data_IF_939502348445
#
_entry.id   IF_939502348445
#
_cell.length_a   1.000
_cell.length_b   1.000
_cell.length_c   1.000
_cell.angle_alpha   90.00
_cell.angle_beta   90.00
_cell.angle_gamma   90.00
#
_symmetry.space_group_name_H-M   'P 1'
#
loop_
_entity.id
_entity.type
_entity.pdbx_description
1 polymer ?
#
# COMPACT_ATOMS: atom_id res chain seq x y z
N UNK A 1 -15.77 20.65 5.09
CA UNK A 1 -15.24 20.46 4.23
C UNK A 1 -16.55 20.25 3.14
N UNK A 2 -16.29 20.70 1.93
CA UNK A 2 -17.35 20.62 0.91
C UNK A 2 -17.17 18.78 0.78
N UNK A 3 -18.40 18.79 0.58
CA UNK A 3 -19.04 16.93 0.28
C UNK A 3 -18.65 16.57 -1.31
N UNK A 4 -17.45 15.86 -1.30
CA UNK A 4 -17.00 15.68 -2.75
C UNK A 4 -17.89 15.06 -3.15
N UNK A 5 -18.69 15.65 -4.01
CA UNK A 5 -19.51 14.62 -5.24
C UNK A 5 -18.84 13.32 -5.44
N UNK A 6 -19.24 12.24 -4.90
CA UNK A 6 -18.71 11.29 -5.06
C UNK A 6 -19.28 10.66 -6.78
N UNK A 7 -18.81 10.60 -7.40
CA UNK A 7 -19.15 10.68 -8.87
C UNK A 7 -18.73 9.34 -9.25
N UNK A 8 -19.60 8.24 -8.68
CA UNK A 8 -19.64 7.16 -9.16
C UNK A 8 -20.77 6.68 -10.10
N UNK A 9 -20.88 4.98 -10.37
CA UNK A 9 -22.16 4.78 -11.08
C UNK A 9 -22.22 3.02 -10.46
N UNK A 10 -23.53 3.11 -10.72
CA UNK A 10 -23.88 1.50 -10.93
C UNK A 10 -24.63 1.11 -12.07
N UNK A 11 -24.37 -0.32 -12.93
CA UNK A 11 -25.09 -0.35 -13.66
C UNK A 11 -26.12 -1.74 -13.69
N UNK A 12 -26.70 -1.72 -13.63
CA UNK A 12 -28.56 -2.52 -13.46
C UNK A 12 -28.38 -3.33 -14.62
N UNK A 13 -28.18 -4.75 -15.08
CA UNK A 13 -29.18 -5.83 -16.02
C UNK A 13 -30.79 -5.90 -15.42
N UNK A 14 -31.88 -5.44 -16.56
CA UNK A 14 -32.90 -5.53 -15.95
C UNK A 14 -33.26 -7.06 -16.85
N UNK A 15 -33.96 -8.09 -16.16
CA UNK A 15 -33.89 -9.45 -16.70
C UNK A 15 -35.77 -9.43 -17.13
N UNK A 16 -35.72 -10.70 -18.12
CA UNK A 16 -37.18 -10.76 -18.48
C UNK A 16 -38.27 -10.65 -17.79
N UNK A 17 -38.02 -10.63 -16.16
CA UNK A 17 -39.08 -11.15 -15.47
C UNK A 17 -39.16 -9.78 -14.76
N UNK A 18 -38.28 -8.58 -15.53
CA UNK A 18 -37.83 -6.96 -14.58
C UNK A 18 -37.84 -6.98 -13.42
N UNK A 19 -36.98 -7.90 -12.96
CA UNK A 19 -35.70 -8.26 -12.28
C UNK A 19 -34.82 -7.30 -12.28
N UNK A 20 -34.14 -6.05 -11.09
CA UNK A 20 -33.07 -5.70 -12.03
C UNK A 20 -31.96 -6.28 -10.71
N UNK A 21 -30.85 -7.10 -11.70
CA UNK A 21 -29.79 -7.33 -11.07
C UNK A 21 -28.12 -6.78 -11.06
N UNK A 22 -27.75 -5.95 -10.26
CA UNK A 22 -26.00 -5.06 -10.49
C UNK A 22 -24.78 -5.95 -11.00
N UNK A 23 -24.50 -5.35 -11.73
CA UNK A 23 -23.90 -6.39 -12.45
C UNK A 23 -22.25 -5.38 -12.73
N UNK A 24 -22.36 -3.92 -11.46
CA UNK A 24 -21.17 -3.65 -11.97
C UNK A 24 -21.70 -2.32 -10.53
N UNK A 25 -20.57 -1.87 -10.33
CA UNK A 25 -20.56 -0.44 -9.71
C UNK A 25 -19.10 -0.12 -9.42
N UNK A 26 -18.95 1.64 -9.03
CA UNK A 26 -17.60 2.02 -9.06
C UNK A 26 -18.12 2.94 -8.14
N UNK A 27 -17.32 3.50 -7.14
CA UNK A 27 -18.09 4.97 -6.46
C UNK A 27 -16.43 5.73 -7.14
N UNK A 28 -15.87 5.83 -7.89
CA UNK A 28 -15.23 6.85 -8.56
C UNK A 28 -15.20 6.90 -9.83
N UNK A 29 -15.68 5.95 -10.66
CA UNK A 29 -15.71 6.24 -12.35
C UNK A 29 -17.75 6.50 -12.50
N UNK A 30 -17.64 7.50 -13.48
CA UNK A 30 -19.05 7.60 -13.71
C UNK A 30 -19.48 7.04 -15.42
N UNK A 31 -20.21 6.43 -16.01
CA UNK A 31 -20.32 5.43 -16.71
C UNK A 31 -21.32 6.76 -17.71
N UNK A 32 -20.59 6.52 -19.06
CA UNK A 32 -21.31 7.65 -20.00
C UNK A 32 -21.91 7.60 -20.91
N UNK A 33 -21.57 6.03 -21.16
CA UNK A 33 -21.98 5.05 -22.33
C UNK A 33 -21.56 3.18 -22.66
N UNK A 34 -22.66 2.46 -22.56
CA UNK A 34 -22.97 1.45 -22.53
C UNK A 34 -22.87 0.96 -24.05
N UNK A 35 -22.39 -0.11 -24.27
CA UNK A 35 -22.31 -1.11 -25.70
C UNK A 35 -22.08 -2.21 -25.43
N UNK A 36 -22.55 -3.61 -26.52
CA UNK A 36 -21.54 -4.77 -26.15
C UNK A 36 -20.54 -4.65 -26.87
N UNK A 37 -19.37 -6.10 -26.59
CA UNK A 37 -18.32 -6.08 -27.52
C UNK A 37 -18.61 -7.25 -28.61
N UNK A 38 -17.69 -7.36 -29.51
CA UNK A 38 -18.07 -8.34 -30.52
C UNK A 38 -18.57 -9.66 -30.30
N UNK A 39 -18.17 -9.59 -28.63
CA UNK A 39 -18.71 -11.51 -28.08
C UNK A 39 -19.72 -11.07 -27.80
N UNK A 40 -20.57 -9.96 -27.61
CA UNK A 40 -21.76 -9.87 -26.93
C UNK A 40 -21.60 -9.27 -25.41
N UNK A 41 -20.48 -9.54 -24.55
CA UNK A 41 -20.09 -8.58 -23.49
C UNK A 41 -20.49 -6.89 -23.10
N UNK A 42 -20.81 -7.19 -21.92
CA UNK A 42 -21.01 -5.82 -21.86
C UNK A 42 -19.25 -4.69 -21.84
N UNK A 43 -19.57 -3.35 -22.49
CA UNK A 43 -18.26 -2.45 -22.18
C UNK A 43 -19.57 -1.63 -21.34
N UNK A 44 -18.22 -0.82 -20.94
CA UNK A 44 -19.02 0.46 -19.79
C UNK A 44 -17.75 1.70 -20.16
N UNK A 45 -18.21 2.52 -20.94
CA UNK A 45 -17.73 3.92 -21.29
C UNK A 45 -17.43 4.90 -20.10
N UNK A 46 -16.24 5.15 -19.30
CA UNK A 46 -16.05 5.91 -18.29
C UNK A 46 -15.96 7.16 -18.58
N UNK A 47 -16.12 8.31 -17.47
CA UNK A 47 -15.45 9.46 -17.31
C UNK A 47 -14.34 9.51 -16.16
N UNK A 48 -13.59 10.56 -15.98
CA UNK A 48 -12.66 11.30 -14.78
C UNK A 48 -11.65 10.50 -15.29
N UNK A 49 -11.49 9.20 -15.46
CA UNK A 49 -10.01 8.77 -16.24
C UNK A 49 -9.71 8.14 -17.57
N UNK A 50 -11.31 8.26 -18.15
CA UNK A 50 -10.81 7.45 -19.53
C UNK A 50 -10.77 6.12 -20.07
N UNK A 51 -11.19 5.48 -18.83
CA UNK A 51 -11.78 4.14 -19.29
C UNK A 51 -12.50 3.16 -19.71
N UNK A 52 -12.52 2.29 -20.38
CA UNK A 52 -13.46 1.46 -20.75
C UNK A 52 -13.19 0.00 -19.87
N UNK A 53 -14.18 -0.46 -19.48
CA UNK A 53 -14.09 -2.11 -18.68
C UNK A 53 -15.07 -2.06 -19.55
N UNK A 54 -14.74 -4.09 -19.21
CA UNK A 54 -15.60 -5.14 -19.89
C UNK A 54 -16.22 -5.57 -19.35
N UNK A 55 -17.49 -5.87 -18.52
CA UNK A 55 -18.22 -6.77 -18.03
C UNK A 55 -17.79 -8.46 -17.90
N UNK A 56 -17.26 -8.95 -16.96
CA UNK A 56 -17.03 -10.43 -17.46
C UNK A 56 -18.18 -11.32 -16.52
N UNK A 57 -18.53 -10.76 -15.12
CA UNK A 57 -19.48 -11.48 -14.74
C UNK A 57 -20.28 -10.68 -13.65
N UNK A 58 -20.88 -10.71 -12.88
CA UNK A 58 -21.45 -9.44 -11.76
C UNK A 58 -20.48 -9.19 -11.09
N UNK A 59 -19.24 -10.09 -10.65
CA UNK A 59 -18.29 -10.26 -9.82
C UNK A 59 -17.12 -9.77 -10.42
N UNK A 60 -16.68 -9.86 -11.46
CA UNK A 60 -15.72 -9.33 -12.26
C UNK A 60 -15.88 -8.39 -13.33
N UNK A 61 -14.69 -7.78 -13.74
CA UNK A 61 -14.30 -6.75 -15.04
C UNK A 61 -13.80 -6.65 -15.14
N UNK A 62 -12.80 -6.35 -16.33
CA UNK A 62 -11.59 -6.22 -17.53
C UNK A 62 -11.50 -4.56 -17.63
N UNK A 63 -10.70 -3.84 -17.05
CA UNK A 63 -9.89 -2.89 -17.73
C UNK A 63 -9.58 -3.39 -19.48
N UNK A 64 -10.49 -2.97 -20.50
CA UNK A 64 -9.76 -3.05 -21.62
C UNK A 64 -9.20 -1.98 -22.68
N UNK A 65 -9.36 -0.83 -21.90
CA UNK A 65 -8.34 0.69 -22.58
C UNK A 65 -8.17 1.47 -21.80
N UNK A 66 -7.57 2.14 -21.23
CA UNK A 66 -7.62 3.82 -20.59
C UNK A 66 -7.15 4.42 -21.55
N UNK A 67 -7.91 5.65 -21.99
CA UNK A 67 -7.69 6.22 -23.09
C UNK A 67 -6.58 7.68 -22.59
N UNK A 68 -6.11 8.72 -22.97
CA UNK A 68 -5.39 9.41 -22.99
C UNK A 68 -6.55 10.79 -22.59
N UNK A 69 -7.64 10.92 -22.78
CA UNK A 69 -8.40 11.88 -22.60
C UNK A 69 -9.38 11.17 -21.83
N UNK A 70 -9.67 11.77 -20.52
CA UNK A 70 -10.46 11.87 -18.99
C UNK A 70 -11.73 11.27 -19.48
N UNK A 71 -12.78 11.20 -20.68
CA UNK A 71 -13.97 10.98 -20.80
C UNK A 71 -14.10 10.20 -22.05
N UNK A 72 -14.71 9.43 -21.96
CA UNK A 72 -15.08 8.34 -23.16
C UNK A 72 -16.98 8.18 -23.37
N UNK A 73 -17.47 9.18 -24.16
CA UNK A 73 -19.24 9.84 -23.94
C UNK A 73 -19.71 8.74 -24.64
N UNK A 74 -18.99 7.74 -25.79
CA UNK A 74 -19.70 7.56 -26.93
C UNK A 74 -19.37 5.96 -27.19
N UNK A 75 -19.65 4.96 -27.66
CA UNK A 75 -19.35 3.98 -28.10
C UNK A 75 -20.22 3.71 -29.30
N UNK A 76 -19.34 3.22 -30.89
CA UNK A 76 -20.44 2.62 -31.66
C UNK A 76 -19.58 1.61 -32.73
N UNK A 77 -20.42 0.83 -32.77
CA UNK A 77 -20.42 -0.70 -33.40
C UNK A 77 -20.24 -0.62 -34.71
N UNK A 78 -19.17 -1.56 -34.95
CA UNK A 78 -18.39 -1.39 -36.45
C UNK A 78 -19.16 -2.77 -36.98
N UNK A 79 -19.64 -3.21 -38.45
CA UNK A 79 -19.94 -4.58 -39.04
C UNK A 79 -18.53 -5.11 -38.94
N UNK A 80 -17.10 -4.83 -38.80
CA UNK A 80 -16.18 -5.58 -38.99
C UNK A 80 -15.47 -6.30 -37.55
N UNK A 81 -16.17 -5.73 -36.44
CA UNK A 81 -16.24 -6.27 -34.77
C UNK A 81 -15.22 -5.33 -34.64
N UNK A 82 -15.17 -4.18 -34.83
CA UNK A 82 -14.52 -3.07 -34.26
C UNK A 82 -15.13 -1.68 -33.53
N UNK A 83 -15.14 -1.40 -32.51
CA UNK A 83 -15.69 -0.63 -31.83
C UNK A 83 -15.17 0.93 -31.45
N UNK A 84 -15.83 2.09 -32.22
CA UNK A 84 -15.30 3.44 -32.45
C UNK A 84 -15.68 4.05 -30.95
N UNK A 85 -14.96 4.51 -30.28
CA UNK A 85 -14.89 5.40 -28.71
C UNK A 85 -14.81 6.61 -28.76
N UNK A 86 -15.86 7.27 -29.14
CA UNK A 86 -15.70 8.69 -28.99
C UNK A 86 -15.40 9.82 -27.66
N UNK A 87 -14.42 10.44 -27.57
CA UNK A 87 -13.76 11.06 -26.37
C UNK A 87 -14.24 12.60 -25.89
N UNK A 88 -14.47 12.82 -25.04
CA UNK A 88 -14.23 13.99 -24.32
C UNK A 88 -13.44 15.12 -23.71
N UNK A 89 -13.48 16.33 -23.73
CA UNK A 89 -12.55 17.05 -23.04
C UNK A 89 -11.19 17.38 -24.52
N UNK A 90 -10.88 16.68 -24.53
CA UNK A 90 -9.94 16.10 -26.65
C UNK A 90 -10.80 15.65 -27.24
N UNK A 91 -11.59 15.80 -28.06
CA UNK A 91 -12.72 15.61 -28.92
C UNK A 91 -11.70 14.58 -30.26
N UNK A 92 -11.91 13.41 -29.67
CA UNK A 92 -11.17 12.31 -30.79
C UNK A 92 -11.72 11.34 -30.73
N UNK A 93 -11.49 10.48 -31.87
CA UNK A 93 -12.32 9.00 -32.19
C UNK A 93 -11.15 8.11 -32.32
N UNK A 94 -11.20 7.01 -31.40
CA UNK A 94 -10.26 5.98 -31.67
C UNK A 94 -11.23 4.45 -31.71
N UNK A 95 -10.49 3.80 -32.98
CA UNK A 95 -11.20 2.48 -33.03
C UNK A 95 -10.21 0.96 -31.81
N UNK A 96 -11.29 0.48 -31.55
CA UNK A 96 -11.09 -0.87 -30.39
C UNK A 96 -10.87 -1.97 -31.74
N UNK A 97 -10.01 -2.68 -32.34
CA UNK A 97 -10.05 -3.68 -32.89
C UNK A 97 -10.89 -4.66 -32.12
N UNK A 98 -11.18 -5.78 -33.18
CA UNK A 98 -11.80 -7.25 -32.14
C UNK A 98 -10.72 -8.25 -31.96
N UNK A 99 -9.39 -8.00 -32.83
CA UNK A 99 -8.53 -8.88 -32.38
C UNK A 99 -7.19 -8.42 -31.10
N UNK A 100 -6.37 -9.29 -30.56
CA UNK A 100 -5.86 -9.61 -29.50
C UNK A 100 -4.54 -8.34 -29.86
N UNK A 101 -4.03 -7.56 -29.43
CA UNK A 101 -3.16 -7.15 -29.80
C UNK A 101 -1.74 -8.51 -29.36
N UNK A 102 -0.55 -7.36 -30.49
CA UNK A 102 0.47 -8.43 -30.33
C UNK A 102 1.53 -8.26 -29.14
N UNK A 103 1.07 -7.08 -28.88
CA UNK A 103 2.15 -6.48 -27.62
C UNK A 103 1.24 -5.65 -26.47
N UNK A 104 1.86 -6.04 -25.25
CA UNK A 104 1.07 -4.89 -24.74
C UNK A 104 1.84 -4.92 -23.45
N UNK A 105 1.71 -3.51 -22.77
CA UNK A 105 3.00 -2.95 -21.71
C UNK A 105 1.97 -2.84 -20.38
N UNK A 106 2.11 -2.79 -19.06
CA UNK A 106 1.29 -2.77 -17.88
C UNK A 106 2.29 -2.33 -16.94
N UNK A 107 2.05 -0.98 -16.25
CA UNK A 107 3.20 -0.21 -15.21
C UNK A 107 1.72 -0.59 -13.96
N UNK A 108 2.61 -1.01 -13.01
CA UNK A 108 1.99 -1.14 -11.33
C UNK A 108 1.74 0.61 -10.55
N UNK A 109 0.55 0.17 -10.30
CA UNK A 109 1.21 1.04 -8.40
C UNK A 109 2.33 1.36 -8.20
N UNK A 110 2.48 2.53 -7.31
CA UNK A 110 3.89 2.21 -6.49
C UNK A 110 3.77 1.72 -5.30
N UNK A 111 4.65 0.83 -5.17
CA UNK A 111 4.65 0.02 -3.85
C UNK A 111 5.89 1.26 -2.88
N UNK A 112 4.96 1.39 -1.56
CA UNK A 112 5.83 2.08 -0.63
C UNK A 112 6.04 0.73 0.70
N UNK A 113 7.08 0.79 0.63
CA UNK A 113 7.85 0.01 1.32
C UNK A 113 8.25 0.38 2.91
N UNK A 114 7.50 1.43 2.96
CA UNK A 114 6.94 3.05 4.30
C UNK A 114 8.56 3.29 4.61
N UNK A 115 10.03 2.83 4.53
CA UNK A 115 11.10 3.28 4.76
C UNK A 115 12.37 2.55 3.72
N UNK A 116 13.13 3.02 3.73
CA UNK A 116 14.32 2.98 2.63
C UNK A 116 14.58 1.69 3.08
N UNK A 117 14.60 0.37 2.00
CA UNK A 117 15.20 -0.59 1.73
C UNK A 117 15.76 -1.29 0.41
N UNK A 118 16.34 -2.08 0.53
CA UNK A 118 16.85 -2.99 -0.48
C UNK A 118 16.16 -4.35 -1.31
N UNK A 119 15.78 -4.22 -2.54
CA UNK A 119 15.01 -4.83 -3.04
C UNK A 119 15.55 -5.86 -3.08
N UNK A 120 15.19 -7.42 -3.24
CA UNK A 120 15.48 -8.57 -3.90
C UNK A 120 14.95 -9.31 -4.95
N UNK A 121 14.56 -10.29 -4.78
CA UNK A 121 13.93 -11.00 -5.55
C UNK A 121 12.58 -10.55 -6.20
N UNK A 122 12.25 -10.86 -7.26
CA UNK A 122 10.75 -10.73 -8.66
C UNK A 122 10.44 -11.58 -8.99
N UNK A 123 9.51 -12.18 -8.57
CA UNK A 123 8.38 -13.42 -8.60
C UNK A 123 7.24 -13.22 -9.45
N UNK A 124 6.87 -13.88 -10.19
CA UNK A 124 5.24 -14.20 -10.82
C UNK A 124 4.81 -15.06 -11.70
N UNK A 125 3.21 -15.13 -11.11
CA UNK A 125 2.82 -16.23 -11.76
C UNK A 125 1.76 -15.88 -13.03
N UNK A 126 2.58 -16.77 -13.83
CA UNK A 126 1.55 -16.12 -15.68
C UNK A 126 1.64 -17.87 -15.89
N UNK A 127 0.96 -17.15 -17.21
CA UNK A 127 0.46 -18.77 -17.90
C UNK A 127 0.90 -18.08 -19.75
N UNK A 128 1.73 -18.96 -19.80
CA UNK A 128 2.60 -18.40 -20.95
C UNK A 128 2.21 -20.00 -22.07
N UNK A 129 1.61 -19.44 -23.03
CA UNK A 129 1.18 -19.76 -24.43
C UNK A 129 2.24 -20.20 -25.90
N UNK A 130 2.33 -21.05 -26.42
CA UNK A 130 4.21 -21.41 -27.26
C UNK A 130 4.38 -20.18 -27.63
N UNK A 131 5.99 -19.40 -27.61
CA UNK A 131 6.32 -18.53 -28.22
C UNK A 131 6.08 -17.41 -27.75
N UNK A 132 5.23 -17.05 -26.83
CA UNK A 132 4.63 -16.19 -25.90
C UNK A 132 5.89 -15.57 -25.30
N UNK A 133 6.20 -14.22 -24.70
CA UNK A 133 7.20 -13.49 -23.43
C UNK A 133 6.44 -12.66 -22.80
N UNK A 134 6.54 -12.51 -21.38
CA UNK A 134 6.83 -11.54 -20.73
C UNK A 134 8.06 -11.47 -20.36
N UNK A 135 7.81 -10.09 -20.18
CA UNK A 135 9.62 -8.94 -19.83
C UNK A 135 8.88 -8.15 -18.77
N UNK A 136 9.31 -8.33 -17.25
CA UNK A 136 9.00 -7.45 -16.42
C UNK A 136 10.25 -6.57 -15.72
N UNK A 137 10.28 -5.28 -15.58
CA UNK A 137 11.16 -4.28 -15.56
C UNK A 137 10.74 -3.55 -14.38
N UNK A 138 11.96 -3.03 -13.21
CA UNK A 138 11.27 -2.62 -12.36
C UNK A 138 12.61 -1.20 -12.24
N UNK A 139 11.86 -0.02 -11.11
CA UNK A 139 12.35 1.32 -10.89
C UNK A 139 12.13 1.45 -9.62
N UNK A 140 12.69 1.91 -8.79
CA UNK A 140 13.08 2.38 -7.13
C UNK A 140 12.98 3.89 -7.29
N UNK A 141 13.02 4.73 -6.50
CA UNK A 141 12.84 6.12 -5.85
C UNK A 141 12.69 6.23 -4.61
N UNK A 142 12.91 7.65 -4.29
CA UNK A 142 12.58 7.99 -2.60
C UNK A 142 11.31 9.02 -2.26
N UNK A 143 10.82 9.23 -3.67
CA UNK A 143 9.46 10.16 -3.50
C UNK A 143 8.28 9.50 -4.59
N UNK A 144 6.83 9.39 -3.32
CA UNK A 144 5.76 8.95 -3.90
C UNK A 144 5.14 9.29 -5.05
N UNK A 145 5.87 10.23 -5.82
CA UNK A 145 5.69 10.37 -7.17
C UNK A 145 6.73 10.05 -8.01
N UNK A 146 6.53 8.96 -8.79
CA UNK A 146 7.60 8.55 -10.13
C UNK A 146 8.16 10.15 -10.81
N UNK A 147 9.34 10.60 -11.12
CA UNK A 147 9.68 12.13 -10.96
C UNK A 147 11.58 11.45 -11.43
N UNK A 148 12.16 12.84 -11.73
CA UNK A 148 13.28 13.05 -12.69
C UNK A 148 14.25 12.14 -11.24
N UNK A 149 13.82 12.06 -10.62
CA UNK A 149 14.64 11.83 -9.24
C UNK A 149 14.69 10.19 -9.05
N UNK A 150 13.94 9.13 -9.81
CA UNK A 150 13.90 7.80 -9.63
C UNK A 150 14.75 7.24 -10.60
N UNK A 151 14.61 6.10 -10.38
CA UNK A 151 15.82 5.22 -11.42
C UNK A 151 15.59 5.21 -12.55
N UNK A 152 16.60 4.77 -14.02
CA UNK A 152 15.95 4.20 -15.07
C UNK A 152 14.63 2.78 -14.83
N UNK A 153 14.39 2.57 -15.48
CA UNK A 153 13.52 1.13 -15.62
C UNK A 153 15.16 0.14 -15.76
N UNK A 154 15.07 -0.74 -15.36
CA UNK A 154 16.24 -1.69 -15.01
C UNK A 154 16.09 -2.53 -16.25
N UNK A 155 17.16 -3.58 -16.52
CA UNK A 155 17.04 -4.66 -17.08
C UNK A 155 15.71 -5.72 -16.69
N UNK A 156 15.20 -5.72 -18.12
CA UNK A 156 13.84 -7.24 -18.03
C UNK A 156 14.19 -8.49 -17.06
N UNK A 157 13.85 -8.34 -16.48
CA UNK A 157 13.61 -9.79 -15.85
C UNK A 157 12.77 -11.05 -16.63
N UNK A 158 13.94 -11.73 -17.29
CA UNK A 158 12.52 -12.93 -17.82
C UNK A 158 12.22 -14.21 -17.67
N UNK A 159 13.10 -14.44 -16.14
CA UNK A 159 12.84 -16.05 -15.72
C UNK A 159 11.50 -15.86 -14.31
N UNK A 160 10.72 -16.78 -14.73
CA UNK A 160 9.23 -16.86 -14.02
C UNK A 160 9.97 -17.10 -12.54
N UNK A 161 11.25 -18.42 -12.73
CA UNK A 161 11.90 -18.44 -11.27
C UNK A 161 11.92 -17.79 -10.51
N UNK A 162 12.11 -16.17 -11.14
CA UNK A 162 12.82 -15.31 -10.03
C UNK A 162 13.94 -14.51 -10.02
N UNK A 163 14.51 -13.58 -10.77
CA UNK A 163 15.91 -12.91 -10.83
C UNK A 163 15.91 -11.92 -9.54
N UNK A 164 16.56 -11.51 -9.17
CA UNK A 164 17.48 -10.08 -8.08
C UNK A 164 16.89 -8.69 -8.83
N UNK A 165 15.58 -8.25 -8.68
CA UNK A 165 15.55 -7.01 -8.76
C UNK A 165 16.27 -5.80 -9.67
N UNK A 166 16.99 -5.45 -10.52
CA UNK A 166 17.75 -4.61 -10.85
C UNK A 166 17.74 -3.46 -10.49
N UNK A 167 16.89 -2.73 -9.51
CA UNK A 167 16.24 -1.71 -8.92
C UNK A 167 17.63 -1.40 -8.13
N UNK A 168 17.74 -0.33 -7.81
CA UNK A 168 19.03 0.17 -6.64
C UNK A 168 18.32 0.57 -4.83
N UNK A 169 18.99 0.20 -4.23
CA UNK A 169 18.09 0.39 -2.85
C UNK A 169 17.61 2.14 -3.03
N UNK A 170 16.20 1.76 -2.23
CA UNK A 170 14.91 3.08 -2.15
C UNK A 170 13.92 3.00 -1.16
N UNK A 171 12.60 3.83 -0.93
CA UNK A 171 11.67 3.53 -0.19
C UNK A 171 10.37 3.23 -1.35
N UNK A 172 10.18 3.23 -2.67
CA UNK A 172 9.27 3.33 -3.44
C UNK A 172 10.15 2.24 -4.27
N UNK A 173 9.02 1.10 -5.16
CA UNK A 173 9.31 0.68 -6.09
C UNK A 173 8.13 0.55 -7.18
N UNK A 174 8.08 0.52 -8.11
CA UNK A 174 7.48 0.28 -9.32
C UNK A 174 7.43 -0.98 -10.34
N UNK A 175 7.08 -1.08 -10.75
CA UNK A 175 7.02 -2.78 -11.85
C UNK A 175 6.45 -2.32 -13.02
N UNK A 176 6.94 -3.18 -14.05
CA UNK A 176 6.67 -2.71 -15.89
C UNK A 176 6.53 -4.38 -15.94
N UNK A 177 5.76 -4.44 -16.83
CA UNK A 177 5.65 -5.90 -17.54
C UNK A 177 4.82 -5.25 -19.03
N UNK A 178 5.92 -5.84 -20.06
CA UNK A 178 5.76 -6.28 -21.11
C UNK A 178 5.43 -7.73 -21.68
N UNK A 179 4.17 -7.71 -22.39
CA UNK A 179 3.54 -8.90 -22.67
C UNK A 179 3.78 -8.94 -23.87
N UNK A 180 4.18 -10.23 -24.75
CA UNK A 180 4.10 -10.13 -26.10
C UNK A 180 3.44 -11.94 -26.52
N UNK A 181 2.53 -11.60 -27.53
CA UNK A 181 2.29 -13.02 -28.23
C UNK A 181 3.06 -13.51 -29.21
N UNK A 182 2.82 -14.56 -29.29
CA UNK A 182 2.85 -15.08 -30.73
C UNK A 182 2.05 -16.13 -31.27
N UNK A 183 1.04 -16.05 -32.61
CA UNK A 183 -0.02 -16.82 -32.72
C UNK A 183 -1.33 -16.28 -31.75
N UNK A 184 -2.48 -17.02 -31.98
CA UNK A 184 -3.63 -16.61 -31.64
C UNK A 184 -3.87 -16.51 -29.71
N UNK A 185 -3.00 -16.57 -29.13
CA UNK A 185 -3.30 -17.03 -27.71
C UNK A 185 -2.51 -15.77 -27.05
N UNK A 186 -3.18 -15.10 -26.18
CA UNK A 186 -2.14 -14.09 -25.33
C UNK A 186 -1.80 -14.93 -23.79
N UNK A 187 -0.35 -14.22 -24.05
CA UNK A 187 0.60 -14.59 -22.36
C UNK A 187 -0.92 -13.32 -21.42
N UNK A 188 -0.77 -14.46 -19.87
CA UNK A 188 -1.63 -14.00 -18.56
C UNK A 188 -0.20 -13.95 -18.06
N UNK A 189 -0.51 -12.68 -17.33
CA UNK A 189 0.25 -11.88 -15.79
C UNK A 189 -1.09 -12.18 -14.87
N UNK A 190 -0.37 -13.19 -13.71
CA UNK A 190 -1.67 -13.23 -12.84
C UNK A 190 -1.38 -11.94 -11.49
N UNK A 191 0.25 -12.16 -11.09
CA UNK A 191 0.63 -11.38 -10.19
C UNK A 191 2.51 -11.23 -10.00
N UNK A 192 2.45 -10.30 -9.48
CA UNK A 192 3.79 -9.67 -9.68
C UNK A 192 4.15 -9.90 -7.91
N UNK A 193 5.46 -10.26 -7.33
CA UNK A 193 5.94 -10.63 -6.07
C UNK A 193 7.02 -9.72 -5.76
N UNK A 194 6.98 -8.79 -5.39
CA UNK A 194 8.54 -8.12 -4.83
C UNK A 194 8.58 -8.44 -3.46
N UNK A 195 9.82 -9.01 -2.92
CA UNK A 195 10.81 -9.24 -2.13
C UNK A 195 11.59 -8.21 -1.66
N UNK A 196 11.94 -7.49 -0.54
CA UNK A 196 12.71 -6.31 0.09
C UNK A 196 13.21 -6.36 1.73
N UNK A 197 14.00 -5.96 1.64
CA UNK A 197 14.91 -6.31 3.36
C UNK A 197 14.75 -4.72 3.38
N UNK A 198 13.62 -4.16 4.35
CA UNK A 198 13.99 -2.77 4.96
C UNK A 198 15.20 -2.24 5.54
N UNK A 199 16.06 -1.17 5.70
CA UNK A 199 17.24 -0.88 6.26
C UNK A 199 16.61 -0.69 8.52
N UNK A 200 16.97 -1.52 8.79
CA UNK A 200 16.88 -1.44 10.36
C UNK A 200 17.70 -0.27 10.73
N UNK A 201 16.17 0.59 11.59
CA UNK A 201 16.71 1.63 12.16
C UNK A 201 17.09 1.64 13.90
N UNK A 202 18.22 2.20 14.34
CA UNK A 202 18.37 2.00 15.88
C UNK A 202 16.95 2.83 16.59
N UNK A 203 16.61 1.74 17.57
CA UNK A 203 15.90 3.01 18.99
C UNK A 203 16.39 4.20 19.27
N UNK A 204 15.51 5.42 19.49
CA UNK A 204 16.08 6.51 20.65
C UNK A 204 15.66 6.99 21.22
N UNK A 205 16.17 6.64 22.58
CA UNK A 205 15.78 8.15 23.77
C UNK A 205 15.54 9.15 23.25
N UNK A 206 13.98 9.65 23.41
CA UNK A 206 14.24 10.81 23.09
C UNK A 206 14.11 11.84 24.36
N UNK A 207 13.58 11.07 25.35
CA UNK A 207 13.23 11.82 27.10
C UNK A 207 13.89 10.94 27.60
N UNK A 208 14.61 11.56 29.09
CA UNK A 208 14.83 10.82 30.14
C UNK A 208 14.73 11.66 31.31
N UNK A 209 14.63 11.72 32.22
CA UNK A 209 14.01 12.37 33.81
C UNK A 209 13.81 11.53 35.23
N UNK A 210 14.78 11.95 36.03
CA UNK A 210 15.09 11.37 36.96
C UNK A 210 14.05 12.20 38.08
N UNK A 211 13.56 11.17 39.09
CA UNK A 211 12.85 11.40 40.46
C UNK A 211 13.79 12.72 41.23
N UNK A 212 13.29 13.40 41.95
CA UNK A 212 14.19 14.22 43.15
C UNK A 212 14.36 12.86 44.29
N UNK A 213 15.34 13.27 45.44
CA UNK A 213 15.64 12.25 46.10
C UNK A 213 14.81 11.79 46.96
N UNK A 214 14.54 11.07 47.41
CA UNK A 214 13.12 10.39 48.40
C UNK A 214 12.06 10.30 47.83
N UNK A 215 11.97 10.03 46.01
CA UNK A 215 10.44 9.82 45.38
C UNK A 215 11.08 8.52 44.39
N UNK A 216 9.94 7.97 44.24
CA UNK A 216 9.65 6.98 43.16
C UNK A 216 8.86 6.60 42.07
N UNK A 217 8.85 6.40 40.97
CA UNK A 217 7.53 6.10 40.53
C UNK A 217 6.89 4.83 41.08
N UNK A 218 5.01 5.73 40.73
CA UNK A 218 4.50 4.22 41.26
C UNK A 218 4.70 3.25 39.85
N UNK A 219 4.79 1.75 40.47
CA UNK A 219 4.66 0.77 39.87
C UNK A 219 3.53 0.67 38.86
N UNK A 220 4.29 0.85 37.53
CA UNK A 220 3.46 0.10 35.76
C UNK A 220 2.71 -0.37 36.59
N UNK A 221 1.02 -0.05 36.12
CA UNK A 221 0.37 -1.50 36.17
C UNK A 221 0.58 -1.80 35.02
N UNK A 222 0.42 -3.36 34.64
CA UNK A 222 0.33 -4.08 33.95
C UNK A 222 -0.16 -3.79 32.58
N UNK A 223 -0.08 -3.60 31.47
CA UNK A 223 -1.71 -2.92 30.41
C UNK A 223 -1.20 -3.79 30.04
N UNK A 224 -2.94 -4.65 30.53
CA UNK A 224 -3.68 -5.66 29.71
C UNK A 224 -3.92 -5.22 28.42
N UNK A 225 -3.63 -5.71 27.76
CA UNK A 225 -3.60 -5.55 26.49
C UNK A 225 -5.19 -5.89 25.66
N UNK A 226 -5.91 -4.68 25.75
CA UNK A 226 -6.97 -4.95 25.06
C UNK A 226 -6.92 -5.82 23.56
N UNK A 227 -7.15 -7.15 23.98
CA UNK A 227 -7.54 -7.97 22.45
C UNK A 227 -8.16 -6.61 21.58
N UNK A 228 -7.05 -6.04 20.40
CA UNK A 228 -7.90 -5.35 18.94
C UNK A 228 -8.74 -6.67 18.20
N UNK A 229 -9.97 -6.65 18.67
CA UNK A 229 -10.33 -7.94 18.32
C UNK A 229 -10.60 -6.71 16.34
N UNK A 230 -9.84 -7.70 15.89
CA UNK A 230 -10.15 -7.22 14.29
C UNK A 230 -11.24 -7.56 13.47
N UNK A 231 -11.96 -6.45 14.15
CA UNK A 231 -13.50 -6.54 13.61
C UNK A 231 -13.05 -5.99 12.00
N UNK A 232 -13.76 -6.85 10.99
CA UNK A 232 -13.70 -6.77 9.21
C UNK A 232 -14.61 -5.85 9.13
N UNK A 233 -14.23 -4.50 8.82
CA UNK A 233 -15.24 -4.01 7.85
C UNK A 233 -16.28 -4.68 7.10
N UNK A 234 -17.33 -4.16 6.94
CA UNK A 234 -18.29 -4.82 5.55
C UNK A 234 -17.84 -4.27 4.53
N UNK A 235 -17.68 -5.08 3.47
CA UNK A 235 -16.98 -5.18 2.48
C UNK A 235 -18.00 -3.75 1.37
N UNK A 236 -16.79 -2.77 1.03
CA UNK A 236 -16.76 -1.70 0.51
C UNK A 236 -17.07 -0.04 1.34
N UNK A 237 -16.68 -0.49 2.53
CA UNK A 237 -17.10 0.82 3.48
C UNK A 237 -15.12 1.26 4.14
N UNK A 238 -14.73 2.31 3.51
CA UNK A 238 -13.47 2.82 4.44
C UNK A 238 -14.06 3.76 5.72
N UNK A 239 -13.89 3.13 7.08
CA UNK A 239 -13.92 4.17 8.31
C UNK A 239 -12.79 4.66 8.68
N UNK A 240 -13.05 5.63 8.53
CA UNK A 240 -12.24 7.05 8.95
C UNK A 240 -12.02 7.25 10.29
N UNK A 241 -11.05 6.16 11.26
CA UNK A 241 -10.92 6.57 12.58
C UNK A 241 -10.16 7.35 12.84
N UNK A 242 -10.86 8.60 13.65
CA UNK A 242 -10.36 9.61 14.24
C UNK A 242 -10.19 9.21 15.63
N UNK A 243 -9.19 9.07 15.77
CA UNK A 243 -8.16 8.61 16.98
C UNK A 243 -8.56 9.60 17.86
N UNK A 244 -9.23 10.55 18.66
CA UNK A 244 -9.37 11.66 19.57
C UNK A 244 -8.08 11.15 20.72
N UNK A 245 -7.14 12.11 20.20
CA UNK A 245 -5.99 11.83 21.23
C UNK A 245 -6.48 12.71 22.51
N UNK A 246 -7.15 12.30 23.45
CA UNK A 246 -6.84 13.05 24.52
C UNK A 246 -5.14 13.10 25.25
N UNK A 247 -4.52 13.65 25.79
CA UNK A 247 -3.50 14.04 25.99
C UNK A 247 -3.66 14.21 27.49
N UNK A 248 -3.06 13.47 28.38
CA UNK A 248 -3.01 13.28 29.99
C UNK A 248 -2.03 14.84 30.11
N UNK A 249 -2.61 15.77 30.70
CA UNK A 249 -1.69 17.36 30.60
C UNK A 249 -0.88 17.66 31.92
N UNK A 250 -1.14 16.26 32.79
CA UNK A 250 -0.25 15.78 34.06
C UNK A 250 1.00 14.80 33.60
N UNK A 251 2.15 15.03 33.97
CA UNK A 251 3.43 14.08 34.59
C UNK A 251 2.91 12.82 35.59
N UNK A 252 3.33 11.51 35.34
CA UNK A 252 2.72 10.30 36.31
C UNK A 252 2.92 11.22 38.15
N UNK A 253 1.91 10.63 38.56
CA UNK A 253 2.55 10.98 40.30
C UNK A 253 3.86 10.79 40.32
N UNK A 254 4.22 10.76 41.62
CA UNK A 254 5.40 10.38 42.63
C UNK A 254 5.23 10.54 44.01
N UNK A 255 5.57 8.89 44.14
CA UNK A 255 5.15 8.80 45.89
C UNK A 255 6.49 8.72 46.25
N UNK A 256 6.30 9.88 47.65
CA UNK A 256 7.53 9.97 48.70
C UNK A 256 8.31 8.41 49.23
N UNK A 257 9.74 8.39 49.02
CA UNK A 257 10.26 6.85 49.72
C UNK A 257 11.34 7.16 49.72
N UNK A 258 11.82 7.58 51.21
CA UNK A 258 13.15 7.85 51.53
C UNK A 258 14.10 6.77 50.95
N UNK A 259 14.91 7.03 50.91
CA UNK A 259 16.07 6.43 49.85
C UNK A 259 16.47 5.99 48.92
N UNK A 260 15.18 5.89 48.11
CA UNK A 260 14.75 5.92 46.91
C UNK A 260 15.06 6.85 45.83
N UNK A 261 15.56 5.97 44.67
CA UNK A 261 15.42 7.50 43.56
C UNK A 261 14.91 6.37 41.79
N UNK A 262 14.60 7.30 41.18
CA UNK A 262 14.15 6.53 39.46
C UNK A 262 14.20 7.65 38.61
N UNK A 263 14.01 6.64 37.40
CA UNK A 263 14.27 6.96 36.40
C UNK A 263 12.99 6.86 35.49
N UNK A 264 12.88 7.10 34.51
CA UNK A 264 11.82 7.58 33.20
C UNK A 264 12.06 7.77 31.96
N UNK A 265 12.15 6.91 30.74
CA UNK A 265 12.40 7.58 29.60
C UNK A 265 11.21 7.43 28.36
N UNK A 266 11.53 8.43 27.58
CA UNK A 266 10.81 7.40 26.52
C UNK A 266 11.51 7.61 25.18
N UNK A 267 11.68 5.90 24.76
CA UNK A 267 11.97 5.58 23.38
C UNK A 267 11.46 5.39 22.45
N UNK A 268 12.01 6.13 21.25
CA UNK A 268 10.70 5.52 19.63
C UNK A 268 11.55 5.13 18.80
N UNK A 269 11.00 3.64 18.48
CA UNK A 269 11.76 2.91 16.97
C UNK A 269 10.60 3.20 16.13
N UNK A 270 11.19 3.68 14.82
CA UNK A 270 10.55 4.06 13.92
C UNK A 270 10.05 2.36 12.90
N UNK A 271 10.79 1.14 13.11
CA UNK A 271 10.10 0.07 13.23
C UNK A 271 9.27 -0.88 14.11
N UNK A 272 8.57 -0.32 14.73
CA UNK A 272 7.63 -0.63 15.54
C UNK A 272 8.63 -2.22 15.99
N UNK A 273 9.81 -2.02 16.33
CA UNK A 273 10.33 -3.45 16.98
C UNK A 273 10.08 -3.78 18.37
N UNK A 274 10.03 -4.61 18.95
CA UNK A 274 9.53 -4.10 20.87
C UNK A 274 11.43 -4.01 21.69
N UNK A 275 11.16 -2.90 22.27
CA UNK A 275 11.85 -2.65 22.99
C UNK A 275 12.39 -3.24 24.04
N UNK A 276 13.24 -3.45 24.47
CA UNK A 276 14.11 -4.14 25.76
C UNK A 276 15.29 -3.16 26.13
N UNK A 277 15.20 -3.21 27.44
CA UNK A 277 15.87 -1.55 28.02
C UNK A 277 17.24 -2.25 28.81
N UNK A 278 18.35 -1.85 29.47
CA UNK A 278 18.81 -1.48 30.33
C UNK A 278 19.83 -0.78 30.73
N UNK A 279 19.36 -0.17 32.06
CA UNK A 279 19.84 0.54 32.96
C UNK A 279 20.66 0.75 33.78
N UNK A 280 21.78 1.73 33.47
CA UNK A 280 22.92 1.58 34.18
C UNK A 280 22.92 2.88 34.66
N UNK A 281 24.21 3.40 35.85
CA UNK A 281 24.25 4.17 36.53
C UNK A 281 25.33 4.43 36.22
N UNK A 282 26.28 5.42 36.84
CA UNK A 282 27.88 6.14 36.74
C UNK A 282 28.03 7.02 37.60
N UNK A 283 28.40 6.82 38.65
CA UNK A 283 28.78 7.73 39.37
C UNK A 283 29.72 8.81 38.71
N UNK A 284 29.93 10.31 39.78
CA UNK A 284 30.67 11.20 38.89
C UNK A 284 32.40 10.78 38.42
N UNK A 285 32.98 10.34 39.58
CA UNK A 285 34.17 10.09 39.75
C UNK A 285 34.29 8.51 39.36
N UNK A 286 33.35 7.51 38.55
CA UNK A 286 33.46 6.47 38.26
C UNK A 286 34.11 6.60 36.79
N UNK A 287 34.54 4.91 36.43
CA UNK A 287 34.91 4.95 35.23
C UNK A 287 33.78 4.07 34.55
N UNK A 288 33.13 3.07 35.47
CA UNK A 288 32.53 1.90 35.11
C UNK A 288 31.35 2.16 35.16
N UNK A 289 30.19 2.06 34.83
CA UNK A 289 28.73 1.91 34.90
C UNK A 289 28.65 0.42 35.68
N UNK A 290 27.49 0.74 36.47
CA UNK A 290 26.85 -0.33 37.19
C UNK A 290 25.49 -0.42 36.79
N UNK A 291 24.71 -2.40 36.31
CA UNK A 291 24.06 -2.45 36.38
C UNK A 291 22.74 -2.20 36.96
N UNK A 292 21.77 -1.40 36.58
CA UNK A 292 20.64 -1.75 37.91
C UNK A 292 19.78 -2.66 37.47
N UNK A 293 19.69 -2.82 36.18
CA UNK A 293 18.52 -3.91 35.64
C UNK A 293 19.05 -4.18 34.12
N UNK A 294 18.64 -5.33 33.46
CA UNK A 294 18.83 -5.74 32.25
C UNK A 294 17.61 -6.35 31.49
N UNK A 295 17.67 -6.05 30.07
CA UNK A 295 16.56 -6.91 29.59
C UNK A 295 14.60 -6.35 30.10
N UNK A 296 14.81 -5.36 30.20
CA UNK A 296 13.41 -4.78 30.90
C UNK A 296 12.34 -4.40 29.53
N UNK A 297 10.98 -4.18 29.53
CA UNK A 297 10.22 -3.88 28.54
C UNK A 297 9.84 -2.41 29.04
N UNK A 298 9.82 -2.29 30.40
CA UNK A 298 9.25 -1.17 31.00
C UNK A 298 10.26 0.09 30.44
N UNK A 299 9.73 1.26 30.38
CA UNK A 299 10.18 2.40 30.08
C UNK A 299 10.80 3.37 31.64
N UNK A 300 10.03 2.64 32.18
CA UNK A 300 10.86 3.26 33.89
C UNK A 300 11.46 2.17 34.90
N UNK A 301 12.06 2.49 36.09
CA UNK A 301 12.98 1.91 36.88
C UNK A 301 13.28 2.81 38.46
N UNK A 302 13.29 2.23 39.21
CA UNK A 302 13.46 2.45 40.33
C UNK A 302 14.24 1.82 41.64
N UNK A 303 15.69 2.45 41.98
CA UNK A 303 16.32 1.85 43.02
C UNK A 303 16.48 2.50 44.05
N UNK A 304 17.47 1.66 44.78
CA UNK A 304 17.74 2.55 46.64
C UNK A 304 19.08 3.43 45.82
N UNK A 305 19.37 4.73 46.27
CA UNK A 305 20.39 5.10 45.95
C UNK A 305 20.80 5.29 47.49
N UNK A 306 20.85 4.52 48.08
CA UNK A 306 22.43 4.24 49.26
C UNK A 306 23.01 3.13 48.82
N UNK A 307 22.58 2.27 47.84
CA UNK A 307 23.70 0.85 47.73
C UNK A 307 24.22 1.04 46.46
N UNK A 308 24.91 2.32 46.32
CA UNK A 308 25.84 2.59 45.07
C UNK A 308 26.79 3.68 45.90
#
# INVERSE_FOLDING_TARGET
MPTRLTGGSEVYRILPDGEPRKVWSSGTDTVYALGPDPNGKLLLATGNQGRLFRVESETLNTLVATMPSEQITALLHRPSGAVLLATSNAGKIYELGPELAERGEFESDVLDAKRFARWGRLEWDNQLPQGAEIAVATRSGNLATPSKNWSSWGEAVGSAEGDQSGSPPARFLQWRAVLSRQGDESPLLDAVRAYYLPKNVRPVITHLEATPPNYRFPPSKPRTAQAKNLVLPPLGRTVVQRSRSSGPSSGPPMTPAQGRMGARWVAKDENGDDLVYQVEIRGEDEQNCKILQDGDEESQHDWDGTSF
#
